data_IF_902039318085
#
_entry.id   IF_902039318085
#
_cell.length_a   1.000
_cell.length_b   1.000
_cell.length_c   1.000
_cell.angle_alpha   90.00
_cell.angle_beta   90.00
_cell.angle_gamma   90.00
#
_symmetry.space_group_name_H-M   'P 1'
#
loop_
_entity.id
_entity.type
_entity.pdbx_description
1 polymer ?
#
# COMPACT_ATOMS: atom_id res chain seq x y z
N UNK A 1 -3.57 -21.15 -9.59
CA UNK A 1 -3.65 -20.56 -8.40
C UNK A 1 -2.28 -20.41 -8.35
N UNK A 2 -2.45 -19.03 -7.41
CA UNK A 2 -1.06 -18.48 -6.58
C UNK A 2 -1.20 -19.07 -4.98
N UNK A 3 -0.54 -19.14 -4.51
CA UNK A 3 -0.19 -19.35 -2.85
C UNK A 3 0.10 -17.81 -2.09
N UNK A 4 -0.96 -17.53 -1.16
CA UNK A 4 -1.07 -16.22 -0.41
C UNK A 4 -1.15 -16.90 0.66
N UNK A 5 0.09 -15.86 1.78
CA UNK A 5 0.11 -15.70 2.76
C UNK A 5 -0.11 -14.35 3.32
N UNK A 6 -0.81 -13.80 4.17
CA UNK A 6 -1.10 -12.54 5.13
C UNK A 6 -0.56 -12.31 6.41
N UNK A 7 0.64 -11.76 6.82
CA UNK A 7 1.16 -11.30 7.96
C UNK A 7 0.79 -9.98 8.43
N UNK A 8 -0.04 -10.47 9.28
CA UNK A 8 -0.68 -9.10 10.50
C UNK A 8 -2.18 -9.17 9.98
N UNK A 9 -3.39 -9.41 10.03
CA UNK A 9 -4.74 -10.02 10.30
C UNK A 9 -5.49 -8.71 10.52
N UNK A 10 -4.98 -7.30 10.87
CA UNK A 10 -6.19 -6.22 10.87
C UNK A 10 -6.74 -5.49 10.08
N UNK A 11 -7.05 -4.41 9.70
CA UNK A 11 -7.60 -4.19 8.89
C UNK A 11 -7.78 -4.01 8.17
N UNK A 12 -6.32 -3.86 7.30
CA UNK A 12 -5.97 -3.89 5.80
C UNK A 12 -6.02 -5.69 5.22
N UNK A 13 -5.52 -6.39 6.47
CA UNK A 13 -5.25 -7.82 6.22
C UNK A 13 -6.42 -8.88 6.15
N UNK A 14 -7.71 -8.66 6.82
CA UNK A 14 -9.05 -8.63 6.74
C UNK A 14 -9.57 -8.05 5.90
N UNK A 15 -9.16 -7.04 4.99
CA UNK A 15 -9.98 -6.71 3.99
C UNK A 15 -9.40 -7.10 2.58
N UNK A 16 -8.01 -7.54 2.21
CA UNK A 16 -7.72 -8.12 1.38
C UNK A 16 -7.56 -9.75 1.56
N UNK A 17 -8.25 -10.54 2.40
CA UNK A 17 -8.42 -12.02 2.62
C UNK A 17 -10.01 -11.71 1.89
N UNK A 18 -10.88 -10.78 2.28
CA UNK A 18 -12.19 -10.58 1.72
C UNK A 18 -11.80 -10.84 0.23
N UNK A 19 -11.51 -10.00 -0.75
CA UNK A 19 -11.54 -9.25 -1.83
C UNK A 19 -10.64 -10.81 -1.97
N UNK A 20 -9.29 -11.16 -2.02
CA UNK A 20 -8.78 -12.58 -2.28
C UNK A 20 -10.15 -13.61 -2.74
N UNK A 21 -10.89 -13.80 -1.86
CA UNK A 21 -11.78 -14.81 -1.63
C UNK A 21 -12.95 -14.08 -2.70
N UNK A 22 -13.24 -13.62 -3.46
CA UNK A 22 -13.37 -12.99 -4.68
C UNK A 22 -13.10 -13.38 -5.75
N UNK A 23 -11.85 -13.67 -5.90
CA UNK A 23 -10.71 -14.06 -7.20
C UNK A 23 -10.71 -15.21 -7.55
N UNK A 24 -10.44 -16.01 -8.04
CA UNK A 24 -9.77 -17.17 -8.88
C UNK A 24 -8.52 -17.45 -8.99
N UNK A 25 -7.79 -16.64 -9.39
CA UNK A 25 -6.36 -16.85 -9.30
C UNK A 25 -5.67 -16.54 -8.18
N UNK A 26 -6.09 -16.35 -7.08
CA UNK A 26 -5.01 -16.64 -5.40
C UNK A 26 -5.70 -17.36 -4.81
N UNK A 27 -5.06 -18.37 -3.67
CA UNK A 27 -5.28 -18.62 -2.70
C UNK A 27 -4.98 -18.06 -1.55
N UNK A 28 -5.68 -18.09 -0.36
CA UNK A 28 -5.00 -17.67 0.74
C UNK A 28 -4.74 -19.16 1.63
N UNK A 29 -3.65 -19.56 1.82
CA UNK A 29 -3.05 -20.38 2.49
C UNK A 29 -2.60 -20.71 3.57
N UNK A 30 -2.22 -19.35 4.52
CA UNK A 30 -2.59 -19.12 5.76
C UNK A 30 -2.34 -18.01 6.18
N UNK A 31 -2.85 -17.45 7.65
CA UNK A 31 -2.84 -15.67 7.81
C UNK A 31 -1.69 -16.30 9.34
N UNK A 32 -0.77 -15.09 9.70
CA UNK A 32 -0.11 -14.74 10.49
C UNK A 32 -0.74 -13.16 11.10
N UNK A 33 -1.10 -13.56 12.74
CA UNK A 33 -1.50 -12.79 13.78
C UNK A 33 -1.42 -13.34 15.47
N UNK A 34 -1.10 -11.90 16.02
CA UNK A 34 -0.48 -12.22 17.31
C UNK A 34 -1.63 -12.42 18.19
N UNK A 35 -2.69 -13.19 17.96
CA UNK A 35 -3.85 -13.36 18.59
C UNK A 35 -4.82 -14.78 18.09
N UNK A 36 -6.05 -15.20 19.01
CA UNK A 36 -6.21 -16.34 18.79
C UNK A 36 -7.20 -16.37 18.06
N UNK A 37 -7.49 -17.79 17.30
CA UNK A 37 -8.54 -17.75 16.39
C UNK A 37 -10.06 -17.63 15.89
N UNK A 38 -10.26 -17.63 17.69
CA UNK A 38 -11.77 -17.19 17.99
C UNK A 38 -11.99 -15.39 17.77
N UNK A 39 -10.95 -14.62 17.77
CA UNK A 39 -10.92 -13.58 18.02
C UNK A 39 -10.62 -13.36 16.55
N UNK A 40 -10.04 -13.63 15.80
CA UNK A 40 -9.45 -13.43 14.23
C UNK A 40 -10.89 -13.44 13.71
N UNK A 41 -11.82 -14.72 13.60
CA UNK A 41 -12.36 -15.41 12.64
C UNK A 41 -13.80 -14.33 13.59
N UNK A 42 -14.51 -13.66 14.28
CA UNK A 42 -15.36 -12.48 14.81
C UNK A 42 -14.72 -11.82 14.43
N UNK A 43 -13.61 -11.06 14.17
CA UNK A 43 -13.13 -9.77 13.44
C UNK A 43 -13.38 -10.03 11.64
N UNK A 44 -13.44 -10.78 11.42
CA UNK A 44 -13.64 -11.09 9.96
C UNK A 44 -14.89 -10.89 9.60
N UNK A 45 -16.09 -11.63 10.45
CA UNK A 45 -17.48 -11.50 10.15
C UNK A 45 -17.92 -10.74 10.73
N UNK A 46 -17.79 -9.79 11.46
CA UNK A 46 -17.97 -8.49 11.73
C UNK A 46 -17.35 -7.03 11.88
N UNK A 47 -17.17 -6.14 10.85
CA UNK A 47 -16.54 -4.90 11.35
C UNK A 47 -17.59 -3.60 11.03
N UNK A 48 -17.27 -2.86 11.91
CA UNK A 48 -17.93 -1.38 11.91
C UNK A 48 -18.23 -0.89 10.55
N UNK A 49 -17.26 -0.52 10.16
CA UNK A 49 -16.84 0.38 8.67
C UNK A 49 -18.05 -0.81 7.43
N UNK A 50 -18.11 -1.89 7.85
CA UNK A 50 -18.36 -2.82 6.43
C UNK A 50 -19.32 -3.56 6.61
N UNK A 51 -20.20 -3.70 7.86
CA UNK A 51 -21.38 -4.79 8.78
C UNK A 51 -20.39 -5.90 8.19
N UNK A 52 -21.36 -7.03 8.61
CA UNK A 52 -21.30 -8.41 8.43
C UNK A 52 -20.82 -9.25 7.15
N UNK A 53 -20.14 -9.47 7.74
CA UNK A 53 -19.31 -10.22 6.19
C UNK A 53 -20.37 -11.17 5.72
N UNK A 54 -20.94 -11.88 4.32
CA UNK A 54 -21.39 -12.63 4.47
C UNK A 54 -21.26 -13.95 4.12
N UNK A 55 -19.88 -14.32 4.21
CA UNK A 55 -19.63 -15.81 3.89
C UNK A 55 -20.03 -16.67 5.46
N UNK A 56 -19.98 -17.53 5.67
CA UNK A 56 -19.88 -18.80 6.97
C UNK A 56 -18.88 -18.51 7.54
N UNK A 57 -18.22 -17.82 8.66
CA UNK A 57 -17.00 -17.44 9.26
C UNK A 57 -17.16 -18.80 10.59
N UNK A 58 -16.24 -19.61 10.57
CA UNK A 58 -15.89 -20.47 11.47
C UNK A 58 -14.58 -20.58 12.21
N UNK A 59 -14.56 -21.20 13.22
CA UNK A 59 -12.73 -21.21 13.68
C UNK A 59 -12.90 -22.41 14.19
N UNK A 60 -11.19 -23.08 14.68
CA UNK A 60 -10.90 -24.11 15.72
C UNK A 60 -10.03 -23.61 16.02
N UNK A 61 -9.06 -24.75 16.51
CA UNK A 61 -7.61 -24.37 17.30
C UNK A 61 -6.75 -24.31 16.33
N UNK A 62 -6.63 -23.98 15.06
CA UNK A 62 -5.58 -24.07 14.22
C UNK A 62 -5.84 -23.62 13.29
N UNK A 63 -6.78 -23.09 12.96
CA UNK A 63 -7.31 -21.80 11.49
C UNK A 63 -8.65 -21.37 11.67
N UNK A 64 -8.93 -19.98 11.12
CA UNK A 64 -10.50 -19.87 10.46
C UNK A 64 -10.81 -20.76 9.10
N UNK A 65 -12.34 -21.08 9.47
CA UNK A 65 -12.57 -21.49 7.85
C UNK A 65 -14.18 -20.47 7.79
N UNK A 66 -13.06 -20.72 6.28
CA UNK A 66 -14.63 -19.86 5.34
C UNK A 66 -15.50 -20.73 4.48
N UNK A 67 -17.02 -20.38 4.39
CA UNK A 67 -17.56 -21.44 3.12
C UNK A 67 -16.95 -22.59 3.48
N UNK A 68 -16.74 -23.31 4.52
CA UNK A 68 -16.15 -24.88 4.74
C UNK A 68 -14.47 -24.77 4.78
N UNK A 69 -14.02 -23.97 3.54
CA UNK A 69 -12.67 -23.79 3.40
C UNK A 69 -12.11 -23.25 4.65
N UNK A 70 -11.20 -24.47 5.34
CA UNK A 70 -9.50 -24.24 6.69
C UNK A 70 -8.60 -23.41 5.88
N UNK A 71 -8.29 -22.24 6.57
CA UNK A 71 -7.07 -21.83 6.27
C UNK A 71 -6.28 -21.16 7.93
N UNK A 72 -4.91 -22.07 7.81
CA UNK A 72 -4.18 -22.12 8.73
C UNK A 72 -3.87 -20.66 9.24
N UNK A 73 -3.84 -20.94 10.68
CA UNK A 73 -3.49 -19.34 11.81
C UNK A 73 -1.73 -19.45 12.20
N UNK A 74 -1.10 -19.20 11.84
CA UNK A 74 0.00 -18.56 12.76
C UNK A 74 -0.05 -17.68 13.75
N UNK A 75 0.80 -17.67 14.86
CA UNK A 75 1.26 -16.87 16.08
C UNK A 75 2.12 -16.72 16.42
N UNK A 76 3.38 -15.93 15.37
CA UNK A 76 4.80 -15.87 15.14
C UNK A 76 4.85 -14.46 15.20
N UNK A 77 5.83 -14.37 15.97
CA UNK A 77 6.02 -12.83 15.95
C UNK A 77 7.55 -12.54 14.86
N UNK A 78 8.17 -13.25 15.14
CA UNK A 78 9.55 -13.54 13.78
C UNK A 78 8.94 -13.86 12.76
N UNK A 79 9.10 -12.90 11.54
CA UNK A 79 8.59 -13.50 9.85
C UNK A 79 9.88 -14.51 9.69
N UNK A 80 11.14 -14.87 10.10
CA UNK A 80 12.00 -15.75 9.96
C UNK A 80 11.42 -17.02 10.56
N UNK A 81 10.58 -17.23 11.17
CA UNK A 81 10.29 -18.75 12.04
C UNK A 81 8.51 -19.40 11.01
N UNK A 82 8.02 -18.31 10.33
CA UNK A 82 7.36 -18.79 9.56
C UNK A 82 6.95 -19.79 8.70
N UNK A 83 6.34 -20.78 8.67
CA UNK A 83 6.49 -22.18 8.21
C UNK A 83 5.65 -21.68 6.33
N UNK A 84 6.15 -20.67 5.25
CA UNK A 84 6.41 -20.28 4.14
C UNK A 84 6.53 -21.05 3.28
N UNK A 85 7.83 -21.88 3.56
CA UNK A 85 8.43 -22.59 2.53
C UNK A 85 7.64 -24.04 2.57
N UNK A 86 7.03 -24.71 3.88
CA UNK A 86 6.20 -25.79 4.28
C UNK A 86 4.61 -25.88 3.25
N UNK A 87 4.37 -24.27 3.69
CA UNK A 87 3.11 -24.17 3.05
C UNK A 87 3.17 -23.70 1.73
N UNK A 88 4.23 -23.48 0.77
CA UNK A 88 4.69 -23.15 -0.47
C UNK A 88 3.94 -21.99 -1.13
N UNK A 89 4.12 -21.29 0.25
CA UNK A 89 3.61 -19.49 -0.28
C UNK A 89 4.23 -18.96 -1.43
N UNK A 90 3.70 -18.37 -2.50
CA UNK A 90 4.36 -18.22 -3.60
C UNK A 90 4.77 -16.05 -2.94
N UNK A 91 3.50 -15.46 -2.78
CA UNK A 91 3.18 -14.16 -2.32
C UNK A 91 2.98 -14.02 -0.87
N UNK A 92 3.67 -13.37 -0.07
CA UNK A 92 3.13 -12.45 1.27
C UNK A 92 2.48 -11.36 1.33
N UNK A 93 1.45 -11.17 1.92
CA UNK A 93 1.08 -10.05 1.93
C UNK A 93 1.39 -9.45 3.42
N UNK A 94 2.56 -8.45 3.27
CA UNK A 94 3.15 -8.11 4.61
C UNK A 94 2.00 -6.47 5.05
N UNK A 95 1.37 -6.94 5.89
CA UNK A 95 0.05 -6.19 6.58
C UNK A 95 0.15 -5.81 8.10
N UNK A 96 1.38 -5.91 8.76
CA UNK A 96 1.34 -5.85 9.83
C UNK A 96 1.71 -3.71 10.51
N UNK A 97 2.07 -3.11 8.96
CA UNK A 97 2.89 -1.91 9.56
C UNK A 97 3.97 -1.73 9.85
N UNK A 98 4.52 -3.12 10.69
CA UNK A 98 5.96 -3.08 11.54
C UNK A 98 7.57 -3.25 10.77
N UNK A 99 7.03 -4.33 9.57
CA UNK A 99 8.35 -5.14 8.42
C UNK A 99 8.17 -3.88 7.17
N UNK A 100 8.32 -2.76 7.48
CA UNK A 100 7.84 -1.53 6.37
C UNK A 100 9.21 -1.20 5.58
N UNK A 101 10.47 -1.81 6.42
CA UNK A 101 11.74 -1.65 5.88
C UNK A 101 11.76 -3.77 5.06
N UNK A 102 12.35 -2.69 3.85
CA UNK A 102 12.28 -3.54 3.12
C UNK A 102 13.45 -5.17 3.75
N UNK A 103 14.84 -4.63 4.26
CA UNK A 103 15.48 -5.53 4.82
C UNK A 103 14.70 -6.14 5.83
N UNK A 104 13.63 -6.28 6.99
CA UNK A 104 13.27 -6.75 7.72
C UNK A 104 12.06 -7.56 7.02
N UNK A 105 11.25 -7.06 6.30
CA UNK A 105 10.58 -7.71 5.23
C UNK A 105 11.20 -8.99 4.17
N UNK A 106 12.39 -9.19 4.04
CA UNK A 106 13.67 -10.33 3.38
C UNK A 106 13.05 -11.95 4.20
N UNK A 107 13.46 -11.23 4.93
CA UNK A 107 12.96 -12.54 6.82
C UNK A 107 12.01 -13.68 6.11
N UNK A 108 10.76 -13.34 5.75
CA UNK A 108 10.32 -14.06 4.54
C UNK A 108 10.30 -14.59 4.09
N UNK A 109 11.37 -13.93 2.76
CA UNK A 109 11.63 -14.58 1.61
C UNK A 109 13.08 -15.77 2.28
N UNK A 110 14.25 -15.25 2.75
CA UNK A 110 15.30 -15.51 3.04
C UNK A 110 15.15 -16.52 4.16
N UNK A 111 14.22 -17.08 5.06
CA UNK A 111 14.60 -17.20 6.40
C UNK A 111 12.86 -18.57 6.40
N UNK A 112 12.13 -17.78 6.16
CA UNK A 112 10.79 -18.34 5.99
C UNK A 112 10.53 -19.23 4.46
N UNK A 113 10.97 -18.78 3.30
CA UNK A 113 10.90 -19.30 2.09
C UNK A 113 9.61 -19.02 1.21
N UNK A 114 9.04 -18.19 1.61
CA UNK A 114 8.24 -17.32 0.35
C UNK A 114 9.03 -16.74 -0.87
N UNK A 115 8.19 -16.40 -1.97
CA UNK A 115 8.86 -16.33 -2.95
C UNK A 115 8.97 -15.05 -3.10
N UNK A 116 7.89 -14.01 -2.81
CA UNK A 116 7.59 -12.51 -2.73
C UNK A 116 6.83 -11.95 -1.59
N UNK A 117 7.55 -10.83 -1.88
CA UNK A 117 6.77 -10.00 -0.51
C UNK A 117 5.99 -8.50 -1.25
N UNK A 118 4.77 -8.00 -0.53
CA UNK A 118 4.14 -7.31 -1.22
C UNK A 118 3.73 -6.28 0.19
N UNK A 119 4.17 -5.19 0.50
CA UNK A 119 4.20 -4.50 1.51
C UNK A 119 2.88 -3.66 1.70
N UNK A 120 2.00 -3.77 2.76
CA UNK A 120 0.33 -2.75 2.46
C UNK A 120 1.06 -1.21 3.50
N UNK A 121 2.25 -1.05 3.25
CA UNK A 121 2.64 0.63 3.45
C UNK A 121 3.76 0.47 2.18
N UNK A 122 3.84 2.52 2.47
CA UNK A 122 5.33 2.62 1.70
C UNK A 122 6.05 2.37 2.56
N UNK A 123 7.70 1.86 1.64
CA UNK A 123 8.59 1.12 2.11
C UNK A 123 9.40 2.22 2.44
N UNK A 124 10.54 1.83 4.02
CA UNK A 124 11.50 2.78 4.22
C UNK A 124 12.93 2.44 3.93
N UNK A 125 13.05 2.72 3.25
CA UNK A 125 14.20 2.71 2.59
C UNK A 125 14.49 1.89 1.32
N UNK A 126 15.66 1.41 1.20
CA UNK A 126 15.90 0.54 -0.35
C UNK A 126 15.64 -1.18 -0.75
N UNK A 127 15.60 -1.22 -1.53
CA UNK A 127 15.51 -2.59 -1.85
C UNK A 127 13.70 -2.81 -1.85
N UNK A 128 12.79 -2.03 -2.56
CA UNK A 128 11.36 -2.40 -2.53
C UNK A 128 11.10 -1.56 -3.35
N UNK A 129 10.83 -2.00 -4.64
CA UNK A 129 9.87 -1.35 -5.90
C UNK A 129 8.51 -1.23 -5.48
N UNK A 130 8.28 0.30 -5.26
CA UNK A 130 7.11 0.66 -5.11
C UNK A 130 6.62 0.85 -6.25
N UNK A 131 4.79 0.07 -6.60
CA UNK A 131 4.03 0.28 -7.66
C UNK A 131 2.56 0.82 -7.31
N UNK A 132 2.62 1.86 -8.22
CA UNK A 132 1.17 2.54 -8.00
C UNK A 132 0.57 1.78 -9.51
N UNK A 133 -0.46 0.92 -9.42
CA UNK A 133 -0.98 1.14 -10.50
C UNK A 133 -2.65 2.19 -11.38
N UNK A 134 -2.24 2.06 -12.56
CA UNK A 134 -3.02 3.43 -13.37
C UNK A 134 -1.34 4.17 -13.17
N UNK A 135 -0.16 4.28 -12.67
CA UNK A 135 0.65 5.07 -12.87
C UNK A 135 1.98 4.27 -13.42
N UNK A 136 2.47 3.74 -12.82
CA UNK A 136 3.70 2.90 -13.28
C UNK A 136 3.79 1.67 -13.18
N UNK A 137 2.66 0.86 -13.82
CA UNK A 137 2.07 -0.56 -14.02
C UNK A 137 3.67 -1.31 -14.77
N UNK A 138 4.20 -0.71 -15.33
CA UNK A 138 5.56 -1.34 -16.45
C UNK A 138 6.81 -1.64 -15.41
N UNK A 139 6.84 -0.87 -13.86
CA UNK A 139 7.73 -1.26 -13.58
C UNK A 139 7.79 -2.99 -12.50
N UNK A 140 6.58 -3.17 -12.41
CA UNK A 140 6.00 -4.18 -12.19
C UNK A 140 7.20 -5.87 -13.03
N UNK A 141 7.82 -5.13 -14.29
CA UNK A 141 8.65 -5.89 -14.94
C UNK A 141 9.96 -5.63 -14.16
N UNK A 142 10.22 -6.14 -13.17
CA UNK A 142 11.84 -6.31 -12.45
C UNK A 142 11.60 -7.49 -11.66
N UNK A 143 13.28 -7.68 -11.91
CA UNK A 143 13.76 -8.80 -10.55
C UNK A 143 13.41 -8.85 -9.38
N UNK A 144 12.65 -7.53 -8.96
CA UNK A 144 12.53 -7.48 -7.59
C UNK A 144 11.71 -8.19 -6.83
N UNK A 145 12.35 -8.86 -5.83
CA UNK A 145 11.69 -9.75 -5.28
C UNK A 145 10.62 -9.51 -3.86
N UNK A 146 10.57 -8.05 -3.50
CA UNK A 146 9.66 -7.21 -2.47
C UNK A 146 9.23 -5.67 -3.53
N UNK A 147 7.77 -5.93 -2.89
CA UNK A 147 7.34 -4.85 -3.72
C UNK A 147 6.08 -4.05 -2.56
N UNK A 148 6.32 -2.55 -2.56
CA UNK A 148 5.30 -1.44 -1.90
C UNK A 148 4.46 -1.07 -2.87
N UNK A 149 2.92 -1.34 -2.25
CA UNK A 149 1.99 -1.06 -2.40
C UNK A 149 1.60 1.02 -1.94
N UNK A 150 2.41 0.99 -1.85
CA UNK A 150 2.61 3.02 -1.33
C UNK A 150 1.67 2.86 -0.13
N UNK A 151 1.14 3.65 0.06
CA UNK A 151 -0.38 4.06 0.93
C UNK A 151 -1.78 4.46 0.09
N UNK A 152 -2.49 4.31 1.11
CA UNK A 152 -3.72 4.93 0.42
C UNK A 152 -4.14 6.24 -0.41
N UNK A 153 -3.52 6.88 0.11
CA UNK A 153 -3.09 8.42 -0.09
C UNK A 153 -2.78 8.50 -1.52
N UNK A 154 -1.14 7.63 -1.42
CA UNK A 154 -0.52 7.69 -2.80
C UNK A 154 -1.52 6.86 -3.57
N UNK A 155 -1.79 6.30 -3.62
CA UNK A 155 -2.62 5.42 -4.68
C UNK A 155 -3.83 6.62 -4.90
N UNK A 156 -4.56 7.10 -4.46
CA UNK A 156 -4.98 8.14 -4.67
C UNK A 156 -4.87 9.61 -5.36
N UNK A 157 -3.89 9.72 -5.30
CA UNK A 157 -2.90 11.37 -5.86
C UNK A 157 -2.58 11.06 -7.11
N UNK A 158 -1.51 9.88 -7.07
CA UNK A 158 -0.83 9.44 -8.44
C UNK A 158 -1.33 9.13 -9.27
N UNK A 159 -2.29 8.66 -9.67
CA UNK A 159 -3.30 8.71 -10.98
C UNK A 159 -3.63 9.89 -11.31
N UNK A 160 -4.59 10.96 -10.41
CA UNK A 160 -4.84 11.92 -10.43
C UNK A 160 -3.82 13.36 -11.20
N UNK A 161 -2.67 12.77 -10.03
CA UNK A 161 -1.62 13.73 -10.74
C UNK A 161 -0.99 13.47 -12.21
N UNK A 162 -1.06 12.12 -12.41
CA UNK A 162 -0.32 11.24 -13.56
C UNK A 162 -1.17 12.13 -15.00
N UNK A 163 -2.71 12.02 -14.40
CA UNK A 163 -3.55 12.62 -15.69
C UNK A 163 -3.22 14.55 -15.84
N UNK A 164 -3.04 14.40 -15.01
CA UNK A 164 -2.91 16.21 -14.82
C UNK A 164 -0.91 16.40 -15.62
N UNK A 165 -0.15 15.98 -14.92
CA UNK A 165 0.96 16.10 -15.33
C UNK A 165 0.98 15.47 -17.34
N UNK A 166 0.50 14.73 -17.77
CA UNK A 166 0.07 14.24 -19.17
C UNK A 166 -0.61 15.27 -20.05
N UNK A 167 -1.82 15.80 -19.52
CA UNK A 167 -2.65 17.20 -20.24
C UNK A 167 -2.04 18.43 -20.57
N UNK A 168 -1.75 18.76 -18.94
CA UNK A 168 -1.24 19.82 -18.85
C UNK A 168 -0.27 20.37 -18.32
N UNK A 169 1.03 19.46 -17.83
CA UNK A 169 2.18 19.68 -17.36
C UNK A 169 1.69 20.45 -16.40
N UNK A 170 2.62 20.33 -14.65
CA UNK A 170 2.61 20.85 -13.45
C UNK A 170 4.01 21.09 -13.31
N UNK A 171 3.16 22.40 -13.16
CA UNK A 171 5.04 23.20 -12.64
C UNK A 171 5.38 22.94 -11.49
N UNK A 172 4.25 23.39 -10.06
CA UNK A 172 4.25 22.64 -8.65
C UNK A 172 3.08 22.87 -8.34
N UNK A 173 2.88 21.78 -7.39
CA UNK A 173 1.84 21.37 -6.86
C UNK A 173 2.04 21.55 -4.57
N UNK A 174 0.57 21.47 -4.32
CA UNK A 174 0.70 21.16 -2.69
C UNK A 174 -0.75 19.97 -2.70
N UNK A 175 -0.88 19.17 -1.61
CA UNK A 175 -1.92 18.77 -1.59
C UNK A 175 -2.21 18.68 0.07
N UNK A 176 -3.26 18.83 0.43
CA UNK A 176 -3.89 18.70 1.78
C UNK A 176 -4.84 16.87 2.00
N UNK A 177 -4.26 15.95 2.49
CA UNK A 177 -5.47 14.86 2.44
C UNK A 177 -6.04 15.45 3.87
N UNK A 178 -7.51 15.45 3.91
CA UNK A 178 -8.66 15.14 4.74
C UNK A 178 -8.91 13.71 5.32
N UNK A 179 -8.07 13.07 6.00
CA UNK A 179 -7.78 11.53 6.17
C UNK A 179 -8.67 11.09 7.73
N UNK A 180 -9.78 10.60 7.48
CA UNK A 180 -10.27 9.51 8.46
C UNK A 180 -9.22 9.10 9.35
N UNK A 181 -9.68 8.88 10.51
CA UNK A 181 -8.81 8.32 11.60
C UNK A 181 -8.38 6.90 11.46
N UNK A 182 -7.02 6.62 11.91
CA UNK A 182 -6.83 4.72 11.61
C UNK A 182 -6.51 4.61 12.74
N UNK A 183 -6.02 3.30 13.53
CA UNK A 183 -5.29 2.72 14.85
C UNK A 183 -4.47 3.61 15.27
N UNK A 184 -3.66 4.06 14.47
CA UNK A 184 -1.94 5.00 14.51
C UNK A 184 -2.77 6.10 15.66
N UNK A 185 -3.73 6.57 15.48
CA UNK A 185 -4.43 7.91 16.59
C UNK A 185 -4.84 7.26 17.33
N UNK A 186 -4.94 8.42 18.59
CA UNK A 186 -5.49 7.25 20.15
C UNK A 186 -6.55 7.67 20.10
N UNK A 187 -7.44 6.91 20.49
CA UNK A 187 -9.41 6.96 20.92
C UNK A 187 -9.49 8.36 21.80
N UNK A 188 -8.91 7.91 23.24
CA UNK A 188 -8.16 9.10 24.13
C UNK A 188 -6.76 9.14 24.33
N UNK A 189 -6.35 10.91 25.01
CA UNK A 189 -5.19 11.65 25.35
C UNK A 189 -4.41 10.32 25.50
N UNK A 190 -3.67 9.81 24.94
CA UNK A 190 -2.68 9.03 25.30
C UNK A 190 -1.15 8.62 24.62
N UNK A 191 0.46 8.25 24.99
CA UNK A 191 1.33 8.38 24.92
C UNK A 191 1.58 8.00 23.60
N UNK A 192 2.31 8.67 22.43
CA UNK A 192 2.56 8.68 21.28
C UNK A 192 4.07 9.58 20.47
N UNK A 193 4.33 8.76 19.59
CA UNK A 193 5.63 9.97 18.93
C UNK A 193 5.25 10.99 18.51
N UNK A 194 3.88 10.98 17.81
CA UNK A 194 3.90 12.26 17.82
C UNK A 194 2.67 13.10 18.74
N UNK A 195 2.95 13.83 18.96
CA UNK A 195 2.19 14.97 20.14
C UNK A 195 1.05 15.05 19.55
N UNK A 196 0.54 15.39 18.63
CA UNK A 196 -0.75 15.63 17.89
C UNK A 196 -1.27 14.08 17.74
N UNK A 197 -0.71 13.41 17.51
CA UNK A 197 -1.70 11.95 17.17
C UNK A 197 -1.52 11.30 18.66
N UNK A 198 -1.19 11.45 19.58
CA UNK A 198 -1.30 11.40 20.68
C UNK A 198 -3.06 12.26 21.40
N UNK A 199 -3.29 13.08 20.65
CA UNK A 199 -4.80 13.70 21.28
C UNK A 199 -5.87 12.42 20.75
N UNK A 200 -7.18 12.77 21.42
CA UNK A 200 -8.61 11.92 21.23
C UNK A 200 -8.42 12.11 19.81
N UNK A 201 -9.16 10.94 18.94
CA UNK A 201 -8.82 11.03 17.53
C UNK A 201 -10.59 11.50 16.87
N UNK A 202 -11.32 11.15 17.88
CA UNK A 202 -12.89 11.23 17.59
C UNK A 202 -13.28 12.79 18.07
N UNK A 203 -12.28 13.46 18.42
CA UNK A 203 -12.97 14.79 19.21
C UNK A 203 -12.19 15.57 18.63
N UNK A 204 -11.29 15.69 17.39
CA UNK A 204 -10.39 16.58 17.01
C UNK A 204 -10.14 16.37 15.72
N UNK A 205 -9.69 17.75 15.17
CA UNK A 205 -8.92 18.23 13.81
C UNK A 205 -7.77 18.16 13.82
N UNK A 206 -6.71 16.81 13.19
CA UNK A 206 -5.26 16.76 14.05
C UNK A 206 -4.63 16.94 12.94
N UNK A 207 -3.47 17.68 12.62
CA UNK A 207 -2.63 17.80 11.72
C UNK A 207 -1.74 16.79 11.76
N UNK A 208 -1.03 16.13 10.60
CA UNK A 208 -0.20 15.82 10.87
C UNK A 208 1.22 15.48 9.50
N UNK A 209 2.07 15.03 9.96
CA UNK A 209 3.03 14.97 8.57
C UNK A 209 2.67 13.94 7.65
N UNK A 210 2.41 13.73 6.03
CA UNK A 210 2.35 12.67 5.07
C UNK A 210 3.60 12.78 4.51
N UNK A 211 4.01 11.59 3.81
CA UNK A 211 4.45 10.88 2.71
C UNK A 211 4.40 10.72 1.21
N UNK A 212 2.69 10.80 1.41
CA UNK A 212 2.37 10.46 0.30
C UNK A 212 2.87 11.05 -0.81
N UNK A 213 3.04 13.08 -0.78
CA UNK A 213 3.15 13.55 -2.14
C UNK A 213 4.58 13.25 -2.62
N UNK A 214 5.65 12.49 -1.62
CA UNK A 214 7.32 12.09 -2.16
C UNK A 214 7.09 10.63 -2.47
N UNK A 215 6.23 9.75 -1.82
CA UNK A 215 5.81 8.33 -2.59
C UNK A 215 5.03 8.98 -3.86
N UNK A 216 4.60 9.75 -4.04
CA UNK A 216 3.61 9.74 -5.59
C UNK A 216 5.17 10.38 -6.34
N UNK A 217 6.24 11.29 -6.07
CA UNK A 217 6.99 11.77 -6.92
C UNK A 217 7.95 10.36 -7.53
N UNK A 218 8.06 8.95 -7.06
CA UNK A 218 8.78 8.25 -6.61
C UNK A 218 8.17 7.29 -8.03
N UNK A 219 6.34 7.71 -8.67
CA UNK A 219 5.96 6.87 -9.38
C UNK A 219 5.80 7.95 -10.61
N UNK A 220 5.88 9.27 -10.39
CA UNK A 220 5.67 10.60 -11.30
C UNK A 220 6.49 11.07 -11.12
N UNK A 221 7.85 10.95 -11.59
CA UNK A 221 9.19 11.31 -11.87
C UNK A 221 9.50 13.02 -11.89
N UNK A 222 8.72 13.75 -12.65
CA UNK A 222 8.83 14.77 -12.61
C UNK A 222 7.94 15.77 -11.72
N UNK A 223 7.58 14.72 -10.87
CA UNK A 223 7.05 15.67 -9.39
C UNK A 223 8.48 15.99 -8.33
N UNK A 224 9.35 15.10 -8.73
CA UNK A 224 10.76 15.23 -7.60
C UNK A 224 10.46 16.87 -7.24
N UNK A 225 10.90 16.56 -6.30
CA UNK A 225 10.84 18.51 -5.60
C UNK A 225 9.69 19.50 -6.21
N UNK A 226 8.87 18.58 -6.36
CA UNK A 226 7.85 20.18 -7.25
C UNK A 226 6.31 19.83 -6.33
N UNK A 227 6.27 18.96 -5.53
CA UNK A 227 5.55 18.19 -5.21
C UNK A 227 5.28 18.11 -3.71
N UNK A 228 4.27 19.01 -2.28
CA UNK A 228 4.40 18.27 -1.21
C UNK A 228 2.57 18.99 -0.64
N UNK A 229 3.02 18.27 0.56
CA UNK A 229 1.48 17.65 1.34
C UNK A 229 1.80 18.11 2.52
N UNK A 230 0.53 17.67 3.14
CA UNK A 230 0.09 17.71 4.74
C UNK A 230 -1.18 16.37 5.05
N UNK A 231 -0.80 16.48 6.36
CA UNK A 231 -2.50 15.96 6.49
C UNK A 231 -2.93 16.41 7.18
N UNK A 232 -4.83 16.21 7.46
CA UNK A 232 -5.29 16.31 8.62
C UNK A 232 -6.20 15.16 8.78
N UNK A 233 -6.20 14.33 10.28
CA UNK A 233 -7.13 13.81 10.87
C UNK A 233 -8.12 14.24 11.14
N UNK A 234 -9.49 13.48 10.86
CA UNK A 234 -11.43 14.13 11.25
C UNK A 234 -11.84 13.28 11.63
N UNK A 235 -12.41 13.57 12.20
CA UNK A 235 -13.63 12.42 13.36
C UNK A 235 -14.96 11.36 12.16
N UNK A 236 -13.72 11.02 11.44
CA UNK A 236 -14.59 10.01 10.36
C UNK A 236 -13.98 8.62 10.62
N UNK A 237 -14.62 7.71 10.18
CA UNK A 237 -13.49 6.10 10.60
C UNK A 237 -12.85 5.31 9.09
N UNK A 238 -13.85 6.02 8.20
CA UNK A 238 -13.15 5.48 6.52
C UNK A 238 -14.19 6.38 5.88
N UNK A 239 -13.52 6.39 4.20
CA UNK A 239 -13.25 7.49 3.39
C UNK A 239 -12.66 8.24 3.59
N UNK A 240 -11.46 8.86 2.99
CA UNK A 240 -10.64 10.10 2.83
C UNK A 240 -10.70 11.11 1.71
N UNK A 241 -10.33 12.38 1.57
CA UNK A 241 -10.48 13.21 -0.03
C UNK A 241 -9.37 13.99 0.11
N UNK A 242 -8.43 13.64 -0.70
CA UNK A 242 -7.22 14.85 -1.46
C UNK A 242 -7.25 15.77 -1.84
N UNK A 243 -7.31 16.87 -1.35
CA UNK A 243 -7.40 18.26 -1.76
C UNK A 243 -6.24 18.54 -2.05
N UNK A 244 -6.18 18.69 -4.37
CA UNK A 244 -4.88 18.89 -4.50
C UNK A 244 -5.10 20.25 -5.09
N UNK A 245 -3.98 21.17 -5.28
CA UNK A 245 -3.56 22.82 -5.43
C UNK A 245 -2.25 22.38 -6.60
N UNK A 246 -2.36 22.58 -7.71
CA UNK A 246 -1.54 22.76 -8.45
C UNK A 246 -1.39 24.06 -9.87
N UNK A 247 -0.34 24.51 -9.58
CA UNK A 247 0.23 25.75 -10.69
C UNK A 247 0.68 24.67 -11.94
N UNK A 248 -0.22 24.83 -13.30
CA UNK A 248 -0.06 24.28 -14.52
C UNK A 248 1.35 25.00 -15.44
N UNK A 249 1.50 24.34 -16.63
CA UNK A 249 2.83 24.80 -17.31
C UNK A 249 1.65 25.86 -18.39
N UNK A 250 0.40 25.75 -18.82
CA UNK A 250 -0.49 26.19 -20.08
C UNK A 250 -1.80 26.43 -19.11
N UNK A 251 -2.65 26.90 -19.37
CA UNK A 251 -3.73 28.08 -19.42
C UNK A 251 -4.68 26.62 -19.32
N UNK A 252 -5.63 26.67 -18.96
CA UNK A 252 -7.01 25.56 -18.48
C UNK A 252 -8.39 25.91 -17.81
N UNK A 253 -9.51 25.51 -18.47
CA UNK A 253 -10.97 25.67 -17.53
C UNK A 253 -11.07 24.59 -16.68
N UNK A 254 -12.09 24.52 -15.85
CA UNK A 254 -12.82 23.57 -15.42
C UNK A 254 -13.36 22.23 -15.98
N UNK A 255 -13.91 23.23 -17.24
CA UNK A 255 -14.59 22.33 -17.72
C UNK A 255 -14.09 21.37 -18.96
N UNK A 256 -12.57 21.86 -18.92
CA UNK A 256 -11.43 21.23 -19.77
C UNK A 256 -11.05 19.71 -18.81
N UNK A 257 -10.60 20.32 -17.70
CA UNK A 257 -10.00 19.62 -16.80
C UNK A 257 -11.18 18.54 -15.97
N UNK A 258 -12.38 18.41 -16.15
CA UNK A 258 -13.17 17.82 -16.09
C UNK A 258 -13.32 16.82 -16.82
N UNK A 259 -13.49 17.50 -18.38
CA UNK A 259 -13.69 16.49 -19.33
C UNK A 259 -12.36 15.41 -19.95
N UNK A 260 -11.16 16.25 -19.29
CA UNK A 260 -10.16 15.00 -19.23
C UNK A 260 -10.00 13.64 -18.15
N UNK A 261 -10.25 14.04 -16.96
CA UNK A 261 -10.61 13.18 -16.23
C UNK A 261 -11.93 11.81 -16.73
N UNK A 262 -13.48 12.78 -17.02
CA UNK A 262 -14.09 11.56 -17.54
C UNK A 262 -13.47 10.77 -18.46
N UNK A 263 -12.74 11.36 -19.79
CA UNK A 263 -12.17 10.87 -20.60
C UNK A 263 -11.29 9.32 -20.22
N UNK A 264 -10.02 10.05 -19.27
CA UNK A 264 -8.92 8.95 -18.41
C UNK A 264 -9.93 7.94 -17.95
N UNK A 265 -11.12 8.42 -16.82
CA UNK A 265 -11.79 7.11 -15.95
C UNK A 265 -12.38 5.97 -16.94
N UNK A 266 -12.59 6.56 -18.35
CA UNK A 266 -13.09 5.60 -19.15
C UNK A 266 -12.34 4.38 -19.97
N UNK A 267 -10.79 4.70 -20.02
CA UNK A 267 -10.12 4.04 -20.00
C UNK A 267 -9.86 2.96 -19.57
N UNK A 268 -9.20 1.69 -20.85
CA UNK A 268 -9.39 0.82 -19.68
C UNK A 268 -8.04 0.65 -18.79
N UNK A 269 -7.29 1.65 -19.27
CA UNK A 269 -5.97 1.35 -18.21
C UNK A 269 -6.05 2.09 -16.56
N UNK A 270 -7.44 2.64 -16.98
CA UNK A 270 -7.62 3.23 -15.52
C UNK A 270 -8.98 2.38 -15.22
N UNK A 271 -9.57 1.36 -15.25
CA UNK A 271 -10.67 0.26 -15.01
C UNK A 271 -10.43 0.30 -13.60
N UNK A 272 -11.16 0.49 -12.86
CA UNK A 272 -11.20 -0.14 -11.34
C UNK A 272 -10.39 0.62 -10.29
N UNK A 273 -9.68 1.46 -11.29
CA UNK A 273 -8.58 2.48 -10.78
C UNK A 273 -8.96 4.42 -10.15
N UNK A 274 -9.44 4.42 -11.38
CA UNK A 274 -9.58 5.85 -11.38
C UNK A 274 -11.41 6.43 -11.68
N UNK A 275 -12.00 7.37 -11.07
CA UNK A 275 -13.22 7.28 -11.39
C UNK A 275 -13.64 8.70 -11.36
N UNK A 276 -15.18 9.05 -11.76
CA UNK A 276 -15.47 10.60 -12.00
C UNK A 276 -16.86 10.92 -10.81
N UNK A 277 -16.63 11.65 -10.01
CA UNK A 277 -18.14 11.72 -10.08
C UNK A 277 -18.72 13.05 -10.20
N UNK A 278 -20.05 13.37 -11.03
CA UNK A 278 -21.03 14.57 -11.05
C UNK A 278 -22.03 14.77 -9.95
N UNK A 279 -22.35 13.83 -9.00
CA UNK A 279 -22.97 13.40 -8.02
C UNK A 279 -22.74 14.39 -7.04
N UNK A 280 -23.67 15.25 -6.39
CA UNK A 280 -23.41 15.88 -5.05
C UNK A 280 -23.27 15.03 -3.88
N UNK A 281 -22.24 14.28 -3.58
CA UNK A 281 -22.12 12.95 -2.56
C UNK A 281 -21.40 13.47 -1.57
N UNK A 282 -21.62 12.54 -0.28
CA UNK A 282 -20.38 12.84 0.82
C UNK A 282 -19.97 11.20 1.14
N UNK A 283 -18.80 11.51 1.88
CA UNK A 283 -18.08 10.85 2.46
C UNK A 283 -18.14 9.56 2.85
N UNK A 284 -19.60 9.44 2.98
CA UNK A 284 -20.45 7.99 3.18
C UNK A 284 -21.02 7.78 2.10
N UNK A 285 -21.05 7.98 1.22
CA UNK A 285 -21.50 7.33 -0.39
C UNK A 285 -20.39 6.59 -0.96
N UNK A 286 -19.03 6.61 -0.58
CA UNK A 286 -17.61 6.23 -1.06
C UNK A 286 -17.89 4.67 -0.41
N UNK A 287 -18.07 4.70 0.98
CA UNK A 287 -17.47 3.58 1.45
C UNK A 287 -17.97 1.90 0.84
N UNK A 288 -16.85 1.78 1.11
CA UNK A 288 -16.55 -0.15 0.54
C UNK A 288 -16.12 0.72 -1.10
N UNK A 289 -16.50 1.58 -1.96
CA UNK A 289 -15.83 1.91 -3.53
C UNK A 289 -14.71 1.39 -3.44
N UNK A 290 -14.09 0.23 -4.84
CA UNK A 290 -13.21 -0.01 -4.96
C UNK A 290 -12.25 0.53 -5.94
N UNK A 291 -12.27 1.76 -6.58
CA UNK A 291 -11.47 2.86 -6.74
C UNK A 291 -10.64 3.50 -5.78
N UNK A 292 -9.50 3.63 -6.31
CA UNK A 292 -7.76 3.96 -5.61
C UNK A 292 -8.80 5.75 -5.47
N UNK A 293 -9.36 6.31 -6.59
CA UNK A 293 -9.18 7.88 -6.96
C UNK A 293 -10.84 8.01 -7.97
N UNK A 294 -11.95 9.06 -6.64
CA UNK A 294 -12.85 9.17 -7.55
C UNK A 294 -12.87 10.68 -7.87
N UNK A 295 -12.62 11.05 -8.46
CA UNK A 295 -12.33 12.76 -8.96
C UNK A 295 -13.95 13.66 -8.66
N UNK A 296 -14.26 14.28 -7.37
CA UNK A 296 -15.18 15.46 -7.02
C UNK A 296 -15.38 16.01 -8.14
N UNK A 297 -15.87 15.99 -10.00
CA UNK A 297 -15.96 17.14 -10.81
C UNK A 297 -16.60 18.71 -10.29
N UNK A 298 -17.71 18.48 -9.62
CA UNK A 298 -18.21 19.85 -8.98
C UNK A 298 -17.27 20.67 -8.26
N UNK A 299 -15.98 19.79 -7.25
CA UNK A 299 -15.24 20.33 -6.83
C UNK A 299 -13.77 21.15 -7.73
N UNK A 300 -14.02 20.76 -8.80
CA UNK A 300 -12.67 21.36 -10.07
C UNK A 300 -12.83 22.84 -9.72
N UNK A 301 -11.41 23.60 -9.42
CA UNK A 301 -11.82 24.72 -9.52
C UNK A 301 -10.43 25.46 -10.60
N UNK A 302 -10.57 26.84 -11.29
CA UNK A 302 -9.76 27.00 -12.07
C UNK A 302 -9.47 28.87 -11.72
N UNK A 303 -8.32 29.12 -11.29
CA UNK A 303 -8.08 30.35 -10.61
C UNK A 303 -6.78 31.06 -11.42
N UNK A 304 -6.72 32.32 -12.58
CA UNK A 304 -6.09 32.97 -13.33
C UNK A 304 -5.63 31.59 -14.39
N UNK A 305 -6.59 31.35 -14.98
CA UNK A 305 -6.24 29.93 -15.98
C UNK A 305 -5.12 28.86 -15.38
N UNK A 306 -4.47 29.32 -14.79
CA UNK A 306 -3.41 27.87 -14.56
C UNK A 306 -3.04 27.35 -12.96
N UNK A 307 -3.97 28.29 -12.04
CA UNK A 307 -3.82 27.63 -10.77
C UNK A 307 -5.70 27.14 -10.53
N UNK A 308 -4.98 25.49 -10.43
CA UNK A 308 -6.48 24.47 -10.80
C UNK A 308 -6.53 23.78 -9.00
N UNK A 309 -7.42 23.64 -8.64
CA UNK A 309 -7.85 22.64 -7.60
C UNK A 309 -8.54 21.20 -7.98
N UNK A 310 -8.27 20.29 -7.83
CA UNK A 310 -8.59 19.27 -7.91
C UNK A 310 -9.39 18.37 -6.46
N UNK A 311 -10.44 17.51 -6.34
CA UNK A 311 -10.79 16.96 -4.93
C UNK A 311 -10.70 15.56 -5.51
N UNK A 312 -10.21 14.58 -4.65
CA UNK A 312 -10.64 13.12 -4.96
C UNK A 312 -11.01 12.56 -3.84
N UNK A 313 -11.64 11.78 -3.84
CA UNK A 313 -12.34 10.67 -2.44
C UNK A 313 -11.71 9.16 -2.71
N UNK A 314 -11.52 8.52 -2.10
CA UNK A 314 -10.88 7.62 -1.78
C UNK A 314 -11.48 6.45 -0.31
N UNK A 315 -11.79 5.24 -0.72
CA UNK A 315 -12.10 4.45 0.71
C UNK A 315 -10.40 4.19 1.11
N UNK A 316 -10.49 4.79 1.93
CA UNK A 316 -8.82 4.45 2.55
C UNK A 316 -8.25 3.35 3.23
N UNK A 317 -9.19 1.84 2.91
CA UNK A 317 -9.13 0.80 3.33
C UNK A 317 -9.68 0.08 2.48
N UNK A 318 -10.66 -0.32 1.52
CA UNK A 318 -11.61 -0.90 0.87
C UNK A 318 -10.56 -0.65 -0.69
N UNK A 319 -10.78 0.90 -1.23
CA UNK A 319 -9.93 0.85 -2.24
C UNK A 319 -8.61 0.57 -2.10
N UNK A 320 -7.52 0.89 -1.28
CA UNK A 320 -6.40 0.48 -0.89
C UNK A 320 -6.17 -1.13 -1.04
N UNK A 321 -7.04 -1.87 -0.38
CA UNK A 321 -6.92 -3.50 -0.31
C UNK A 321 -7.34 -4.04 -1.52
N UNK A 322 -8.38 -3.24 -2.84
CA UNK A 322 -7.97 -4.14 -3.88
C UNK A 322 -6.81 -3.54 -4.82
N UNK A 323 -6.26 -2.38 -4.78
CA UNK A 323 -5.49 -2.13 -5.25
C UNK A 323 -3.76 -2.97 -4.91
N UNK A 324 -3.93 -3.10 -3.22
CA UNK A 324 -2.97 -4.26 -2.60
C UNK A 324 -3.29 -5.97 -3.11
N UNK A 325 -4.23 -5.96 -3.18
CA UNK A 325 -5.01 -7.68 -3.80
C UNK A 325 -4.35 -7.51 -5.66
N UNK A 326 -4.63 -6.81 -6.22
CA UNK A 326 -4.31 -6.63 -7.59
C UNK A 326 -2.67 -6.85 -7.72
N UNK A 327 -1.91 -6.35 -7.28
CA UNK A 327 -0.67 -5.54 -6.98
C UNK A 327 -0.11 -7.20 -6.65
N UNK A 328 -0.71 -8.05 -5.84
CA UNK A 328 -0.17 -9.33 -5.43
C UNK A 328 -0.25 -10.18 -5.85
N UNK A 329 -1.47 -10.01 -7.06
CA UNK A 329 -1.73 -10.68 -8.10
C UNK A 329 -0.79 -10.56 -9.35
N UNK A 330 -0.57 -9.51 -9.74
CA UNK A 330 0.47 -9.37 -10.79
C UNK A 330 1.51 -9.98 -10.51
N UNK A 331 2.23 -9.39 -9.21
CA UNK A 331 3.46 -10.12 -8.59
C UNK A 331 3.52 -12.19 -8.66
N UNK A 332 2.45 -12.40 -8.34
CA UNK A 332 2.09 -13.76 -8.43
C UNK A 332 2.31 -14.34 -9.50
N UNK A 333 1.73 -13.72 -10.83
CA UNK A 333 1.50 -13.85 -12.17
C UNK A 333 3.14 -14.53 -12.63
N UNK A 334 3.66 -13.11 -12.35
CA UNK A 334 5.43 -13.15 -12.61
C UNK A 334 6.38 -14.23 -12.09
N UNK A 335 6.01 -15.10 -11.51
CA UNK A 335 6.82 -15.97 -10.61
C UNK A 335 6.70 -16.85 -11.74
N UNK A 336 7.79 -17.74 -12.25
CA UNK A 336 7.20 -18.69 -13.07
C UNK A 336 6.60 -19.78 -12.65
N UNK A 337 6.03 -20.37 -13.89
CA UNK A 337 5.31 -21.75 -13.62
C UNK A 337 6.31 -22.84 -13.14
N UNK A 338 6.11 -23.71 -11.72
CA UNK A 338 6.37 -24.61 -11.50
C UNK A 338 6.22 -25.92 -12.78
N UNK A 339 7.30 -26.05 -13.29
CA UNK A 339 7.30 -27.48 -14.29
C UNK A 339 6.92 -28.89 -13.36
N UNK A 340 5.69 -29.04 -12.94
CA UNK A 340 5.61 -30.21 -12.71
C UNK A 340 5.68 -31.35 -13.62
N UNK A 341 6.55 -32.04 -13.58
CA UNK A 341 6.95 -33.16 -14.24
C UNK A 341 5.82 -33.42 -14.49
N UNK A 342 5.26 -33.97 -14.96
CA UNK A 342 3.83 -35.53 -14.70
C UNK A 342 4.30 -36.77 -14.00
N UNK A 343 4.40 -37.10 -13.33
CA UNK A 343 4.41 -37.88 -12.34
C UNK A 343 4.24 -39.44 -13.29
N UNK A 344 5.45 -39.54 -13.14
CA UNK A 344 5.88 -41.22 -14.36
C UNK A 344 4.79 -42.19 -13.68
N UNK A 345 3.88 -41.75 -13.33
CA UNK A 345 2.86 -43.11 -12.93
C UNK A 345 1.25 -43.20 -13.77
N UNK A 346 1.52 -42.31 -14.72
CA UNK A 346 -0.04 -42.06 -15.00
C UNK A 346 0.08 -42.61 -17.34
N UNK A 347 1.13 -43.23 -17.29
CA UNK A 347 1.45 -43.79 -18.28
C UNK A 347 0.89 -44.78 -18.72
N UNK A 348 0.06 -45.31 -18.11
CA UNK A 348 -0.32 -46.71 -18.53
C UNK A 348 -2.17 -47.16 -18.72
N UNK A 349 -2.27 -46.42 -19.11
CA UNK A 349 -4.20 -46.73 -19.68
C UNK A 349 -4.86 -45.86 -20.89
N UNK A 350 -4.36 -45.72 -21.87
CA UNK A 350 -4.81 -45.49 -23.35
C UNK A 350 -4.04 -46.44 -24.54
N UNK A 351 -4.53 -47.51 -24.63
CA UNK A 351 -4.22 -48.19 -25.97
C UNK A 351 -5.79 -48.65 -26.29
N UNK A 352 -6.42 -48.02 -27.35
CA UNK A 352 -7.25 -48.36 -28.45
C UNK A 352 -8.54 -47.67 -28.79
N UNK A 353 -8.08 -46.55 -29.90
CA UNK A 353 -8.96 -46.10 -30.67
C UNK A 353 -8.62 -45.88 -31.67
N UNK A 354 -8.04 -46.40 -32.81
CA UNK A 354 -8.75 -46.14 -34.09
C UNK A 354 -8.06 -46.73 -35.66
N UNK A 355 -8.58 -47.68 -35.97
CA UNK A 355 -8.67 -48.42 -36.92
C UNK A 355 -8.74 -46.85 -38.60
N UNK A 356 -7.81 -46.70 -39.01
CA UNK A 356 -7.75 -46.90 -40.63
C UNK A 356 -8.60 -45.72 -40.95
N UNK A 357 -8.67 -44.76 -41.76
CA UNK A 357 -8.84 -44.09 -42.86
C UNK A 357 -7.25 -44.00 -43.46
N UNK A 358 -6.68 -44.14 -45.20
CA UNK A 358 -5.80 -44.00 -46.10
C UNK A 358 -5.96 -42.52 -46.60
N UNK A 359 -5.02 -42.09 -47.20
CA UNK A 359 -4.33 -41.64 -48.53
C UNK A 359 -3.12 -41.46 -48.49
N UNK A 360 -2.27 -42.19 -49.00
CA UNK A 360 -0.58 -42.02 -49.51
C UNK A 360 -0.75 -41.40 -50.71
N UNK A 361 0.54 -40.44 -50.55
CA UNK A 361 1.52 -40.03 -51.66
C UNK A 361 2.53 -40.27 -51.08
N UNK A 362 4.12 -40.55 -51.80
CA UNK A 362 4.71 -40.72 -51.19
C UNK A 362 6.11 -40.32 -52.64
N UNK A 363 7.21 -39.27 -52.28
CA UNK A 363 8.16 -39.20 -53.09
C UNK A 363 9.12 -38.50 -52.74
N UNK A 364 9.95 -39.15 -51.82
CA UNK A 364 11.82 -38.82 -52.29
C UNK A 364 12.34 -37.83 -52.39
N UNK A 365 13.70 -37.92 -52.15
CA UNK A 365 14.86 -38.08 -51.56
C UNK A 365 16.02 -37.39 -51.34
N UNK A 366 17.11 -37.54 -50.55
CA UNK A 366 19.00 -37.48 -50.59
C UNK A 366 19.19 -35.76 -50.30
N UNK A 367 20.30 -35.17 -49.82
CA UNK A 367 21.49 -35.69 -49.33
C UNK A 367 21.77 -35.00 -48.05
N UNK A 368 22.42 -35.35 -47.25
CA UNK A 368 23.95 -35.44 -47.29
C UNK A 368 24.66 -33.99 -47.07
N UNK A 369 25.23 -33.16 -46.25
CA UNK A 369 26.95 -34.26 -45.39
C UNK A 369 27.20 -32.87 -44.49
N UNK A 370 28.03 -33.14 -43.36
CA UNK A 370 29.31 -32.73 -42.97
C UNK A 370 29.58 -31.12 -42.32
N UNK A 371 29.80 -30.92 -41.09
CA UNK A 371 31.06 -30.73 -40.57
C UNK A 371 31.09 -30.32 -39.32
N UNK A 372 32.09 -30.56 -38.58
CA UNK A 372 32.28 -30.54 -36.96
C UNK A 372 33.87 -29.56 -37.81
N UNK A 373 34.37 -28.66 -37.08
CA UNK A 373 35.34 -29.53 -35.51
C UNK A 373 35.78 -28.52 -34.15
N UNK A 374 36.07 -28.50 -33.50
CA UNK A 374 37.29 -28.27 -32.36
C UNK A 374 37.20 -27.11 -31.48
N UNK A 375 37.57 -27.77 -30.43
CA UNK A 375 38.37 -26.82 -28.58
C UNK A 375 39.20 -26.99 -28.90
N UNK A 376 40.24 -25.46 -28.47
CA UNK A 376 41.05 -25.57 -27.84
C UNK A 376 41.26 -24.83 -26.06
N UNK A 377 41.96 -25.75 -25.54
CA UNK A 377 42.35 -25.13 -24.39
C UNK A 377 43.63 -24.63 -24.13
N UNK A 378 43.65 -23.46 -23.20
CA UNK A 378 44.96 -23.17 -22.86
C UNK A 378 44.99 -22.82 -21.58
N UNK A 379 45.31 -23.57 -20.21
CA UNK A 379 45.81 -22.92 -19.26
C UNK A 379 47.09 -21.98 -18.97
N UNK A 380 47.29 -21.41 -17.78
CA UNK A 380 48.49 -21.28 -16.76
C UNK A 380 47.95 -20.80 -15.45
N UNK A 381 48.94 -21.05 -14.53
CA UNK A 381 48.75 -20.65 -12.86
C UNK A 381 49.97 -19.42 -12.68
N UNK A 382 49.34 -18.93 -11.87
CA UNK A 382 50.48 -18.22 -10.66
C UNK A 382 49.61 -18.42 -8.97
N UNK A 383 50.97 -18.56 -8.57
CA UNK A 383 50.57 -18.37 -6.58
C UNK A 383 51.19 -17.34 -5.99
N UNK A 384 50.46 -17.21 -5.01
CA UNK A 384 51.05 -16.48 -3.95
C UNK A 384 50.13 -16.55 -2.79
N UNK A 385 50.94 -16.76 -1.33
CA UNK A 385 50.10 -16.89 0.33
C UNK A 385 50.68 -15.97 0.88
N UNK A 386 49.48 -16.09 1.97
CA UNK A 386 49.64 -15.16 3.30
C UNK A 386 49.25 -13.63 3.23
N UNK A 387 48.38 -13.05 3.94
CA UNK A 387 48.31 -13.27 5.73
C UNK A 387 47.33 -13.40 6.59
N UNK A 388 46.75 -13.32 7.77
CA UNK A 388 46.07 -12.87 8.79
C UNK A 388 44.80 -11.92 8.44
N UNK A 389 43.68 -11.75 8.84
CA UNK A 389 42.60 -10.62 9.05
C UNK A 389 42.10 -11.28 10.03
N UNK A 390 41.46 -10.37 11.21
CA UNK A 390 41.10 -10.58 12.87
C UNK A 390 39.86 -10.83 12.32
N UNK A 391 38.49 -11.36 13.36
CA UNK A 391 37.50 -12.12 13.33
C UNK A 391 36.55 -10.54 13.74
N UNK A 392 35.44 -10.58 12.84
CA UNK A 392 34.78 -9.27 13.12
C UNK A 392 34.12 -9.24 14.41
N UNK A 393 34.04 -9.81 15.60
CA UNK A 393 33.79 -9.53 16.56
C UNK A 393 34.83 -8.88 17.50
N UNK A 394 36.02 -8.87 17.04
CA UNK A 394 37.09 -7.88 18.29
C UNK A 394 36.66 -6.36 17.79
N UNK A 395 36.37 -5.85 16.50
CA UNK A 395 36.22 -4.48 15.63
C UNK A 395 34.93 -4.21 16.23
N UNK A 396 34.00 -4.55 16.73
CA UNK A 396 32.78 -3.75 17.41
C UNK A 396 32.65 -3.57 18.55
N UNK A 397 33.54 -3.91 19.51
CA UNK A 397 33.67 -4.14 21.32
C UNK A 397 34.40 -2.80 21.18
N UNK A 398 35.58 -2.01 19.98
CA UNK A 398 36.27 -1.24 20.17
C UNK A 398 35.54 0.42 19.95
N UNK A 399 34.68 -0.01 19.19
CA UNK A 399 34.33 0.99 19.28
C UNK A 399 32.86 1.67 20.24
N UNK A 400 32.42 0.19 20.67
CA UNK A 400 31.54 1.09 22.00
C UNK A 400 32.29 1.58 22.91
N UNK A 401 33.28 2.37 23.07
CA UNK A 401 34.21 2.77 24.40
C UNK A 401 34.57 4.28 23.91
N UNK A 402 33.87 4.94 23.14
CA UNK A 402 34.41 5.92 22.89
C UNK A 402 33.64 7.07 23.03
N UNK A 403 32.19 6.97 23.14
CA UNK A 403 30.74 7.76 23.29
C UNK A 403 30.02 7.54 24.61
N UNK A 404 30.99 7.95 25.60
CA UNK A 404 30.21 8.19 27.09
C UNK A 404 31.11 9.19 27.92
N UNK A 405 30.18 10.04 28.51
CA UNK A 405 30.66 11.28 29.71
C UNK A 405 31.18 12.75 29.08
N UNK A 406 30.18 13.75 29.36
CA UNK A 406 30.52 14.65 30.31
C UNK A 406 31.42 15.76 29.71
N UNK A 407 31.14 16.75 29.16
CA UNK A 407 31.18 18.25 30.20
C UNK A 407 30.59 19.47 29.55
N UNK A 408 30.21 19.96 30.75
CA UNK A 408 29.14 21.51 30.52
C UNK A 408 30.40 22.63 29.90
N UNK A 409 29.81 23.79 28.89
CA UNK A 409 30.51 25.17 29.38
C UNK A 409 29.35 26.12 28.59
N UNK A 410 28.83 27.23 29.32
CA UNK A 410 27.80 28.29 29.14
C UNK A 410 28.60 29.19 27.92
N UNK A 411 27.99 29.75 26.68
CA UNK A 411 28.32 30.62 26.81
C UNK A 411 26.79 31.38 26.07
N UNK A 412 26.33 32.83 26.98
CA UNK A 412 25.88 33.93 26.81
C UNK A 412 24.61 34.60 25.55
N UNK A 413 23.35 34.38 25.55
CA UNK A 413 22.51 35.82 25.27
C UNK A 413 22.81 36.42 24.38
N UNK A 414 21.77 37.18 23.73
CA UNK A 414 20.09 37.36 24.71
C UNK A 414 19.18 37.61 23.45
N UNK A 415 17.80 37.82 23.74
CA UNK A 415 16.52 38.14 23.69
C UNK A 415 16.04 39.02 22.21
N UNK A 416 14.67 38.80 22.17
CA UNK A 416 13.61 39.25 21.94
C UNK A 416 12.06 38.57 22.22
N UNK A 417 11.34 38.53 23.37
CA UNK A 417 10.04 38.64 23.45
C UNK A 417 9.69 39.63 24.09
N UNK A 418 8.38 40.18 23.75
CA UNK A 418 7.96 41.23 24.70
C UNK A 418 6.40 41.12 24.86
N UNK A 419 6.38 40.65 26.39
CA UNK A 419 4.83 40.51 27.13
C UNK A 419 4.27 41.94 26.49
N UNK A 420 2.75 41.75 26.66
CA UNK A 420 1.99 42.72 27.54
C UNK A 420 0.72 41.82 28.18
N UNK A 421 1.05 42.52 29.24
CA UNK A 421 -0.66 42.16 29.99
C UNK A 421 -0.56 43.83 31.20
N UNK A 422 -1.99 43.73 31.22
CA UNK A 422 -2.31 44.76 32.08
C UNK A 422 -2.19 46.36 32.71
N UNK A 423 -3.11 47.02 32.56
CA UNK A 423 -4.05 47.54 33.22
C UNK A 423 -4.87 48.94 32.65
N UNK A 424 -6.06 48.83 32.65
CA UNK A 424 -6.70 49.85 33.74
C UNK A 424 -8.74 49.77 33.55
N UNK A 425 -8.73 49.92 35.02
CA UNK A 425 -10.26 50.03 35.55
C UNK A 425 -11.34 50.79 35.08
N UNK A 426 -12.15 50.73 35.53
CA UNK A 426 -13.67 51.53 36.15
C UNK A 426 -13.67 52.09 35.28
N UNK A 427 -15.72 52.73 35.37
CA UNK A 427 -16.58 52.46 36.15
C UNK A 427 -18.05 52.82 34.69
N UNK A 428 -19.05 52.26 35.68
CA UNK A 428 -20.25 52.44 34.85
C UNK A 428 -21.54 52.57 34.56
N UNK A 429 -22.20 51.72 34.75
CA UNK A 429 -23.92 52.09 34.13
C UNK A 429 -24.13 52.07 32.99
N UNK A 430 -24.95 50.65 33.05
CA UNK A 430 -27.08 50.66 33.05
C UNK A 430 -27.66 50.99 31.40
N UNK A 431 -27.95 50.42 31.50
CA UNK A 431 -29.65 49.72 31.10
C UNK A 431 -30.53 48.87 30.70
N UNK A 432 -31.31 47.61 31.24
CA UNK A 432 -32.14 47.11 31.16
C UNK A 432 -32.91 46.74 29.74
N UNK A 433 -32.63 45.41 29.55
CA UNK A 433 -33.85 44.71 29.44
C UNK A 433 -33.97 43.17 28.87
N UNK A 434 -34.57 42.35 29.86
CA UNK A 434 -34.90 41.38 30.13
C UNK A 434 -36.09 40.85 28.75
N UNK A 435 -36.29 39.74 28.60
CA UNK A 435 -37.40 39.04 28.09
C UNK A 435 -37.05 37.83 27.87
N UNK A 436 -37.29 37.65 28.91
CA UNK A 436 -37.75 35.66 28.86
C UNK A 436 -38.54 34.95 28.13
N UNK A 437 -37.99 33.90 27.72
CA UNK A 437 -39.11 32.80 27.61
C UNK A 437 -38.23 31.42 27.48
N UNK A 438 -38.55 30.66 28.96
CA UNK A 438 -38.55 29.12 29.43
C UNK A 438 -39.69 28.84 28.80
N UNK A 439 -39.61 27.37 28.07
CA UNK A 439 -40.16 26.42 28.45
C UNK A 439 -40.35 25.26 27.43
N UNK A 440 -40.57 24.05 27.48
CA UNK A 440 -39.85 22.76 27.23
C UNK A 440 -40.55 21.71 26.84
N UNK A 441 -39.29 20.57 26.31
CA UNK A 441 -39.17 18.95 25.70
C UNK A 441 -41.20 18.66 25.27
N UNK A 442 -40.72 17.22 24.26
CA UNK A 442 -41.57 16.51 24.36
C UNK A 442 -41.46 16.87 22.26
N UNK A 443 -41.41 15.26 21.76
CA UNK A 443 -41.23 13.96 22.04
C UNK A 443 -40.75 13.20 21.18
#
# INVERSE_FOLDING_TARGET
MKNVAINGFGRIGRNAFKIIKMRSDLKIVAINDLTDTKTLAHLLKYDSNYGTYESEVSYDDDGIIVDGEHIKVCAVKDPAELPWKELAVDVVIESTGLFVKPELARAHIDKAGAKRVVISAPAKGEGAKTIVLGVNDDDLKTDADIFSNASCTTNCIAPVMAVLEANFGIDKAMMTTVHSYTASQKLQDAPAKDLREARNAAENIVPTTTGASIAASLVVPSLKDRFGGLSVRVPTPVVSISDITAVLKRNTTAEEINEVFKQAAQQPYYQGILAVSEDELVSSDFKGNSHSAIVDLPLTSVIGGNLIKVCAWYDNEWGYSNRLVEVTADVARLLPEENTLPNANQVNQVNDFNAVNSVASTASLNELTTAQPTVTNSDQALSASSTDMPDPIEVANQLGQQLGNNTSSEVNNPVNSTTYNQEMNNTDQASNNQQNLNAPRGF
#
